data_IF_185774070576
#
_entry.id   IF_185774070576
#
_cell.length_a   1.000
_cell.length_b   1.000
_cell.length_c   1.000
_cell.angle_alpha   90.00
_cell.angle_beta   90.00
_cell.angle_gamma   90.00
#
_symmetry.space_group_name_H-M   'P 1'
#
loop_
_entity.id
_entity.type
_entity.pdbx_description
1 polymer ?
#
# COMPACT_ATOMS: atom_id res chain seq x y z
N UNK A 1 1.84 -5.36 10.15
CA UNK A 1 2.84 -5.42 10.69
C UNK A 1 3.83 -5.28 11.61
N UNK A 2 4.21 -3.65 11.63
CA UNK A 2 4.58 -3.06 12.54
C UNK A 2 3.92 -2.77 13.96
N UNK A 3 2.77 -2.38 14.02
CA UNK A 3 1.66 -2.70 15.08
C UNK A 3 1.78 -3.89 15.97
N UNK A 4 2.41 -4.92 15.57
CA UNK A 4 2.96 -6.16 16.46
C UNK A 4 1.82 -7.27 16.14
N UNK A 5 0.55 -6.95 15.64
CA UNK A 5 -0.49 -7.93 15.60
C UNK A 5 -0.50 -8.71 14.56
N UNK A 6 -1.09 -9.86 14.65
CA UNK A 6 -1.45 -11.09 13.65
C UNK A 6 -2.08 -10.91 12.20
N UNK A 7 -0.67 -10.54 11.28
CA UNK A 7 -1.20 -9.93 10.20
C UNK A 7 -2.59 -10.56 9.50
N UNK A 8 -2.12 -11.93 9.53
CA UNK A 8 -3.53 -12.89 8.73
C UNK A 8 -4.19 -12.34 8.95
N UNK A 9 -4.79 -12.32 10.61
CA UNK A 9 -5.65 -12.42 11.26
C UNK A 9 -6.18 -10.92 11.19
N UNK A 10 -5.84 -9.93 11.13
CA UNK A 10 -6.28 -8.74 10.97
C UNK A 10 -6.72 -8.26 9.75
N UNK A 11 -5.81 -8.75 8.86
CA UNK A 11 -6.32 -8.28 7.23
C UNK A 11 -7.79 -8.95 6.72
N UNK A 12 -7.94 -10.39 7.67
CA UNK A 12 -9.33 -10.99 7.40
C UNK A 12 -10.36 -10.43 7.57
N UNK A 13 -10.35 -10.07 9.05
CA UNK A 13 -11.18 -9.62 9.71
C UNK A 13 -11.50 -7.73 9.58
N UNK A 14 -10.64 -7.32 8.53
CA UNK A 14 -10.43 -5.78 8.20
C UNK A 14 -11.59 -6.27 7.33
N UNK A 15 -11.05 -6.93 6.24
CA UNK A 15 -11.63 -7.04 4.81
C UNK A 15 -13.07 -7.86 4.83
N UNK A 16 -13.41 -8.49 5.45
CA UNK A 16 -14.98 -8.74 5.86
C UNK A 16 -15.38 -7.66 6.50
N UNK A 17 -14.92 -6.88 7.55
CA UNK A 17 -15.69 -5.21 8.07
C UNK A 17 -15.93 -4.64 6.78
N UNK A 18 -14.93 -4.48 5.91
CA UNK A 18 -15.25 -3.55 4.99
C UNK A 18 -16.45 -4.10 3.55
N UNK A 19 -16.67 -5.27 3.64
CA UNK A 19 -17.96 -6.16 3.12
C UNK A 19 -18.91 -6.19 3.29
N UNK A 20 -18.79 -5.55 5.15
CA UNK A 20 -20.46 -5.46 5.38
C UNK A 20 -20.82 -4.38 5.56
N UNK A 21 -19.92 -3.18 5.52
CA UNK A 21 -20.91 -1.67 5.12
C UNK A 21 -19.78 -0.85 4.10
N UNK A 22 -20.21 0.05 4.21
CA UNK A 22 -19.74 0.91 3.06
C UNK A 22 -18.40 2.31 3.99
N UNK A 23 -18.88 1.63 5.40
CA UNK A 23 -17.99 2.69 6.17
C UNK A 23 -16.66 2.08 6.41
N UNK A 24 -15.71 3.53 6.30
CA UNK A 24 -14.73 3.80 6.20
C UNK A 24 -13.70 2.70 7.29
N UNK A 25 -13.49 1.72 7.26
CA UNK A 25 -12.57 0.20 8.22
C UNK A 25 -11.35 0.83 8.22
N UNK A 26 -9.97 0.97 9.27
CA UNK A 26 -8.94 1.08 8.96
C UNK A 26 -8.00 0.03 10.27
N UNK A 27 -7.08 0.12 10.41
CA UNK A 27 -6.08 -0.68 11.51
C UNK A 27 -5.97 0.66 12.70
N UNK A 28 -6.36 0.62 13.51
CA UNK A 28 -5.41 1.42 14.98
C UNK A 28 -3.65 1.03 15.07
N UNK A 29 -3.17 1.81 14.92
CA UNK A 29 -1.67 1.58 14.89
C UNK A 29 -1.01 1.42 16.06
N UNK A 30 -1.21 1.61 17.43
CA UNK A 30 -1.18 1.22 18.91
C UNK A 30 -1.52 0.47 19.28
N UNK A 31 -2.98 -0.25 18.74
CA UNK A 31 -3.66 -0.99 19.40
C UNK A 31 -3.30 -2.24 18.36
N UNK A 32 -3.31 -2.15 17.25
CA UNK A 32 -3.04 -3.11 16.16
C UNK A 32 -4.41 -4.05 15.37
N UNK A 33 -5.58 -3.29 16.44
CA UNK A 33 -7.41 -3.93 16.15
C UNK A 33 -7.48 -2.49 14.46
N UNK A 34 -8.82 -3.46 14.41
CA UNK A 34 -9.84 -2.82 13.13
C UNK A 34 -10.64 -2.04 13.96
N UNK A 35 -10.60 -0.77 13.47
CA UNK A 35 -11.37 0.51 14.01
C UNK A 35 -11.55 1.59 12.90
N UNK A 36 -12.88 1.71 13.10
CA UNK A 36 -13.75 3.05 12.21
C UNK A 36 -12.35 3.90 12.70
N UNK A 37 -12.38 4.84 10.42
CA UNK A 37 -11.27 5.73 10.87
C UNK A 37 -12.10 7.18 11.09
N UNK A 38 -13.49 6.60 11.03
CA UNK A 38 -13.67 8.14 11.49
C UNK A 38 -13.76 8.59 13.53
N UNK A 39 -14.11 7.31 14.07
CA UNK A 39 -13.74 6.98 15.45
C UNK A 39 -12.00 7.45 15.51
N UNK A 40 -11.07 7.18 14.71
CA UNK A 40 -9.96 7.44 15.09
C UNK A 40 -9.63 8.84 14.74
N UNK A 41 -9.87 9.52 13.62
CA UNK A 41 -9.89 10.70 13.27
C UNK A 41 -8.75 10.77 12.44
N UNK A 42 -8.34 9.88 11.87
CA UNK A 42 -7.23 9.78 10.91
C UNK A 42 -8.18 9.81 9.21
N UNK A 43 -7.65 10.51 8.45
CA UNK A 43 -7.93 11.20 7.00
C UNK A 43 -6.41 11.56 6.27
N UNK A 44 -6.92 11.34 5.32
CA UNK A 44 -5.81 11.19 4.21
C UNK A 44 -6.42 12.01 3.16
N UNK A 45 -5.33 13.04 2.15
CA UNK A 45 -6.13 13.17 1.26
C UNK A 45 -6.07 12.63 -0.31
N UNK A 46 -7.41 12.72 -0.85
CA UNK A 46 -7.81 11.51 -1.93
C UNK A 46 -6.63 11.86 -3.05
N UNK A 47 -6.00 13.15 -3.17
CA UNK A 47 -5.06 13.07 -4.22
C UNK A 47 -3.59 12.19 -3.73
N UNK A 48 -3.23 12.10 -2.40
CA UNK A 48 -1.83 11.12 -1.79
C UNK A 48 -2.64 9.72 -2.59
N UNK A 49 -3.65 9.13 -1.80
CA UNK A 49 -4.34 7.57 -2.53
C UNK A 49 -4.08 7.49 -4.04
N UNK A 50 -4.72 8.00 -4.91
CA UNK A 50 -5.04 8.27 -6.19
C UNK A 50 -3.65 8.55 -7.03
N UNK A 51 -2.56 9.21 -6.41
CA UNK A 51 -1.12 9.20 -7.15
C UNK A 51 -0.52 8.05 -6.83
N UNK A 52 -0.95 7.64 -5.49
CA UNK A 52 0.40 6.38 -5.14
C UNK A 52 -0.13 5.44 -5.87
N UNK A 53 -1.39 4.89 -6.27
CA UNK A 53 -1.69 3.78 -7.00
C UNK A 53 -1.50 3.59 -8.35
N UNK A 54 -1.56 4.85 -8.64
CA UNK A 54 -1.15 5.52 -10.13
C UNK A 54 0.58 5.97 -10.54
N UNK A 55 0.92 5.86 -9.77
CA UNK A 55 2.50 5.42 -9.89
C UNK A 55 2.87 4.68 -9.92
N UNK A 56 2.50 3.81 -8.80
CA UNK A 56 2.92 2.26 -8.33
C UNK A 56 2.40 1.48 -10.17
N UNK A 57 1.41 1.58 -10.46
CA UNK A 57 1.07 0.81 -11.96
C UNK A 57 1.71 1.62 -12.86
N UNK A 58 1.95 2.08 -13.17
CA UNK A 58 3.10 2.94 -13.97
C UNK A 58 4.18 2.14 -13.52
N UNK A 59 4.95 2.47 -12.79
CA UNK A 59 6.23 1.67 -12.54
C UNK A 59 6.50 0.48 -12.67
N UNK A 60 5.11 -0.32 -11.81
CA UNK A 60 5.00 -2.08 -12.30
C UNK A 60 5.28 -2.18 -13.81
N UNK A 61 4.57 -1.33 -14.92
CA UNK A 61 4.36 -1.52 -15.99
C UNK A 61 5.86 -1.15 -16.76
N UNK A 62 6.47 -0.19 -16.48
CA UNK A 62 7.71 -0.07 -16.72
C UNK A 62 8.68 -1.43 -16.96
N UNK A 63 8.47 -1.20 -15.69
CA UNK A 63 9.81 -2.73 -15.06
C UNK A 63 9.12 -4.14 -15.93
N UNK A 64 7.66 -4.38 -16.21
CA UNK A 64 7.26 -5.69 -16.43
C UNK A 64 7.36 -5.46 -18.43
N UNK A 65 7.76 -4.20 -18.87
CA UNK A 65 8.21 -4.15 -20.03
C UNK A 65 9.48 -4.38 -20.80
N UNK A 66 10.69 -4.84 -19.77
CA UNK A 66 11.61 -4.98 -20.05
C UNK A 66 12.00 -6.58 -20.03
N UNK A 67 12.03 -6.72 -21.29
CA UNK A 67 12.80 -7.85 -21.71
C UNK A 67 14.15 -8.39 -21.90
N UNK A 68 14.92 -7.39 -21.86
CA UNK A 68 16.29 -7.71 -21.42
C UNK A 68 16.91 -6.04 -21.26
N UNK A 69 17.95 -6.32 -20.13
CA UNK A 69 18.81 -5.15 -19.86
C UNK A 69 20.09 -5.52 -20.23
N UNK A 70 20.35 -4.19 -21.31
CA UNK A 70 21.94 -4.46 -21.77
C UNK A 70 22.80 -3.44 -21.02
N UNK A 71 24.21 -3.67 -20.90
CA UNK A 71 24.70 -2.73 -20.21
C UNK A 71 25.80 -2.06 -20.92
N UNK A 72 25.62 -0.96 -21.47
CA UNK A 72 26.50 0.03 -22.28
C UNK A 72 27.77 0.72 -21.34
N UNK A 73 29.57 0.21 -22.79
CA UNK A 73 30.65 0.45 -22.07
C UNK A 73 30.72 1.23 -20.60
N UNK A 74 31.31 1.09 -19.33
CA UNK A 74 32.42 2.21 -19.11
C UNK A 74 33.15 2.58 -19.61
N UNK A 75 33.38 3.82 -19.92
CA UNK A 75 34.90 4.61 -19.94
C UNK A 75 35.60 4.07 -19.63
N UNK A 76 36.82 3.24 -20.13
CA UNK A 76 38.11 3.16 -19.51
C UNK A 76 38.93 4.31 -19.03
N UNK A 77 39.38 4.85 -18.35
CA UNK A 77 40.20 5.68 -18.17
C UNK A 77 41.89 4.90 -19.12
N UNK A 78 42.26 6.13 -19.78
CA UNK A 78 43.24 6.19 -20.02
C UNK A 78 44.11 6.74 -18.77
#
# INVERSE_FOLDING_TARGET
QNCGADVVRVMTALRAKQAETDEAFGINGVTGKVTSSEELGVWEPFQVKTQSIKTAVEAACMLLRIDDIVSGLAKKKN
#
